data_IF_711319828844
#
_entry.id   IF_711319828844
#
_cell.length_a   1.000
_cell.length_b   1.000
_cell.length_c   1.000
_cell.angle_alpha   90.00
_cell.angle_beta   90.00
_cell.angle_gamma   90.00
#
_symmetry.space_group_name_H-M   'P 1'
#
loop_
_entity.id
_entity.type
_entity.pdbx_description
1 polymer ?
#
# COMPACT_ATOMS: atom_id res chain seq x y z
N UNK A 1 -10.34 53.46 -51.05
CA UNK A 1 -10.64 54.27 -49.89
C UNK A 1 -10.56 53.61 -48.81
N UNK A 2 -10.13 54.04 -47.76
CA UNK A 2 -10.12 54.50 -46.82
C UNK A 2 -10.56 53.03 -45.76
N UNK A 3 -10.61 53.02 -44.52
CA UNK A 3 -8.98 53.29 -43.56
C UNK A 3 -9.00 52.54 -42.24
N UNK A 4 -8.00 52.56 -41.92
CA UNK A 4 -7.13 52.17 -40.65
C UNK A 4 -8.36 52.44 -39.71
N UNK A 5 -8.33 51.66 -38.30
CA UNK A 5 -8.22 52.22 -37.09
C UNK A 5 -7.85 51.45 -35.83
N UNK A 6 -6.52 51.56 -35.79
CA UNK A 6 -5.78 51.21 -35.03
C UNK A 6 -6.14 51.48 -34.06
N UNK A 7 -6.67 50.58 -32.25
CA UNK A 7 -6.33 51.59 -31.25
C UNK A 7 -5.84 49.92 -30.47
N UNK A 8 -4.84 50.05 -29.41
CA UNK A 8 -3.93 50.25 -28.51
C UNK A 8 -4.40 49.83 -27.18
N UNK A 9 -4.29 49.41 -26.62
CA UNK A 9 -3.49 49.47 -24.95
C UNK A 9 -4.66 48.91 -24.09
N UNK A 10 -4.16 47.86 -23.06
CA UNK A 10 -4.56 47.53 -21.89
C UNK A 10 -3.94 46.39 -21.31
N UNK A 11 -2.36 46.99 -20.98
CA UNK A 11 -1.68 45.97 -20.35
C UNK A 11 -2.54 46.38 -18.71
N UNK A 12 -2.73 45.10 -17.66
CA UNK A 12 -2.98 45.28 -16.44
C UNK A 12 -2.44 44.17 -15.89
N UNK A 13 -0.89 44.52 -14.98
CA UNK A 13 -0.43 43.65 -14.74
C UNK A 13 -0.86 43.47 -13.04
N UNK A 14 -1.60 42.77 -13.02
CA UNK A 14 -1.91 42.59 -11.49
C UNK A 14 -1.37 41.11 -10.55
N UNK A 15 0.04 41.73 -9.88
CA UNK A 15 0.44 41.08 -9.07
C UNK A 15 -0.64 40.85 -8.19
N UNK A 16 -1.76 39.39 -7.61
CA UNK A 16 -1.55 39.65 -6.42
C UNK A 16 -0.68 38.08 -5.69
N UNK A 17 0.11 38.70 -4.60
CA UNK A 17 1.11 38.04 -3.97
C UNK A 17 0.04 37.83 -3.20
N UNK A 18 -0.39 36.59 -2.39
CA UNK A 18 -1.10 36.39 -1.20
C UNK A 18 -0.76 35.13 -0.86
N UNK A 19 -0.18 34.99 -0.05
CA UNK A 19 -0.62 34.07 1.29
C UNK A 19 0.02 32.56 1.23
N UNK A 20 1.24 32.15 1.15
CA UNK A 20 1.24 30.63 1.91
C UNK A 20 0.29 30.46 2.86
N UNK A 21 -0.30 29.86 2.58
CA UNK A 21 -1.56 28.88 3.19
C UNK A 21 -1.09 27.55 3.31
N UNK A 22 -0.34 26.70 3.85
CA UNK A 22 -0.27 25.25 3.99
C UNK A 22 -1.44 24.26 4.27
N UNK A 23 -2.14 24.03 3.61
CA UNK A 23 -3.22 23.31 3.55
C UNK A 23 -2.69 22.59 2.46
N UNK A 24 -3.08 21.35 3.13
CA UNK A 24 -2.49 20.06 2.12
C UNK A 24 -3.36 19.38 2.18
N UNK A 25 -4.14 20.11 1.24
CA UNK A 25 -5.50 19.49 0.80
C UNK A 25 -4.77 18.20 -0.30
N UNK A 26 -5.25 17.12 0.80
CA UNK A 26 -5.05 15.71 -0.08
C UNK A 26 -5.43 15.36 -1.15
N UNK A 27 -5.21 16.07 -2.09
CA UNK A 27 -6.08 15.70 -3.45
C UNK A 27 -5.77 13.75 -3.48
N UNK A 28 -6.64 13.61 -3.79
CA UNK A 28 -7.20 12.21 -3.90
C UNK A 28 -5.70 11.38 -5.40
N UNK A 29 -5.01 10.84 -4.94
CA UNK A 29 -3.79 10.82 -5.89
C UNK A 29 -4.92 9.74 -7.35
N UNK A 30 -4.35 9.88 -8.30
CA UNK A 30 -5.11 9.28 -9.60
C UNK A 30 -5.02 7.87 -9.16
N UNK A 31 -6.54 7.16 -9.12
CA UNK A 31 -5.60 5.46 -9.10
C UNK A 31 -5.56 4.70 -10.72
N UNK A 32 -4.35 4.42 -10.30
CA UNK A 32 -4.00 3.35 -11.39
C UNK A 32 -4.52 1.83 -11.44
N UNK A 33 -4.13 1.41 -12.67
CA UNK A 33 -4.39 0.11 -12.77
C UNK A 33 -3.30 -0.92 -12.96
N UNK A 34 -3.25 -1.46 -11.42
CA UNK A 34 -1.81 -2.00 -10.77
C UNK A 34 -2.63 -3.31 -10.74
N UNK A 35 -1.48 -3.89 -10.45
CA UNK A 35 -1.28 -5.41 -9.92
C UNK A 35 -0.59 -5.84 -8.84
N UNK A 36 -1.35 -6.91 -7.59
CA UNK A 36 -0.73 -6.85 -6.86
C UNK A 36 0.52 -8.20 -7.11
N UNK A 37 0.80 -8.80 -8.29
CA UNK A 37 1.72 -9.67 -8.36
C UNK A 37 3.06 -9.06 -8.04
N UNK A 38 4.03 -9.04 -7.68
CA UNK A 38 5.42 -8.72 -6.81
C UNK A 38 5.62 -8.72 -5.55
N UNK A 39 6.66 -7.39 -5.34
CA UNK A 39 6.81 -7.76 -3.65
C UNK A 39 6.83 -6.18 -2.93
N UNK A 40 6.82 -5.98 -2.45
CA UNK A 40 6.13 -4.86 -1.78
C UNK A 40 6.44 -4.64 -0.35
N UNK A 41 6.84 -3.55 -0.01
CA UNK A 41 7.10 -2.87 1.28
C UNK A 41 6.06 -2.40 2.06
N UNK A 42 5.77 -2.10 3.23
CA UNK A 42 5.23 -1.35 4.14
C UNK A 42 5.63 -0.31 4.38
N UNK A 43 4.89 0.86 4.03
CA UNK A 43 5.42 2.67 4.32
C UNK A 43 4.80 2.91 5.34
N UNK A 44 3.36 2.28 5.53
CA UNK A 44 2.65 2.99 6.78
C UNK A 44 0.94 1.82 6.95
N UNK A 45 1.11 1.75 8.18
CA UNK A 45 -0.01 0.93 8.64
C UNK A 45 -0.86 1.79 9.43
N UNK A 46 -2.19 2.01 9.84
CA UNK A 46 -2.75 2.63 10.98
C UNK A 46 -3.01 2.26 11.76
N UNK A 47 -2.95 0.98 12.47
CA UNK A 47 -3.12 -0.18 13.10
C UNK A 47 -1.71 0.23 14.00
N UNK A 48 -0.80 -0.30 13.28
CA UNK A 48 1.12 -0.10 14.07
C UNK A 48 2.31 0.53 13.33
N UNK A 49 2.54 1.78 14.00
CA UNK A 49 3.34 2.46 13.01
C UNK A 49 4.63 2.17 13.18
N UNK A 50 5.07 1.06 13.62
CA UNK A 50 6.69 0.46 13.90
C UNK A 50 6.47 -0.63 13.58
N UNK A 51 5.49 -1.27 12.74
CA UNK A 51 5.30 -2.28 11.84
C UNK A 51 6.62 -1.83 10.86
N UNK A 52 7.05 -3.18 10.60
CA UNK A 52 7.57 -3.68 9.49
C UNK A 52 7.42 -4.67 8.40
N UNK A 53 7.09 -4.67 7.59
CA UNK A 53 6.27 -6.34 6.65
C UNK A 53 6.87 -5.97 4.80
N UNK A 54 7.30 -7.11 4.76
CA UNK A 54 7.44 -7.34 3.11
C UNK A 54 6.62 -8.21 2.94
N UNK A 55 5.94 -8.28 1.61
CA UNK A 55 5.01 -8.87 0.92
C UNK A 55 5.56 -9.53 -0.48
N UNK A 56 4.78 -10.59 -0.70
CA UNK A 56 5.14 -11.17 -2.39
C UNK A 56 3.87 -11.87 -2.66
N UNK A 57 3.62 -11.56 -3.39
CA UNK A 57 2.34 -11.96 -4.26
C UNK A 57 3.38 -12.66 -6.18
N UNK A 58 2.70 -14.10 -5.88
CA UNK A 58 3.13 -14.67 -6.95
C UNK A 58 2.14 -14.93 -8.22
N UNK A 59 2.24 -14.78 -9.10
CA UNK A 59 1.28 -15.51 -10.44
C UNK A 59 0.53 -16.67 -9.92
N UNK A 60 0.98 -17.45 -9.51
CA UNK A 60 0.41 -18.89 -8.39
C UNK A 60 -0.81 -18.78 -7.71
N UNK A 61 -0.89 -17.46 -7.28
CA UNK A 61 -1.84 -17.36 -6.04
C UNK A 61 -1.53 -17.90 -5.04
N UNK A 62 0.07 -17.87 -4.83
CA UNK A 62 1.10 -17.76 -3.33
C UNK A 62 1.38 -16.60 -2.87
N UNK A 63 1.48 -16.81 -1.36
CA UNK A 63 1.99 -15.41 -1.29
C UNK A 63 3.30 -15.55 -0.02
N UNK A 64 4.07 -14.45 0.72
CA UNK A 64 5.02 -14.75 1.34
C UNK A 64 4.62 -13.25 2.25
N UNK A 65 4.95 -13.43 3.84
CA UNK A 65 5.43 -12.17 4.45
C UNK A 65 5.94 -12.50 5.12
N UNK A 66 6.73 -11.70 5.57
CA UNK A 66 8.05 -11.37 6.46
C UNK A 66 7.90 -9.80 7.40
N UNK A 67 7.28 -10.14 8.35
CA UNK A 67 6.60 -9.25 9.17
C UNK A 67 7.62 -9.23 10.54
N UNK A 68 7.81 -7.57 10.84
CA UNK A 68 8.49 -7.74 12.26
C UNK A 68 7.65 -6.33 13.08
N UNK A 69 6.48 -7.27 13.60
CA UNK A 69 5.41 -5.96 14.62
C UNK A 69 5.97 -5.74 15.75
N UNK A 70 6.24 -6.98 16.98
CA UNK A 70 6.51 -6.37 18.06
C UNK A 70 7.25 -7.30 19.05
N UNK A 71 8.09 -7.78 17.38
CA UNK A 71 9.38 -8.39 18.43
C UNK A 71 10.79 -7.79 17.03
N UNK A 72 11.74 -8.05 17.62
CA UNK A 72 13.12 -7.61 16.92
C UNK A 72 12.96 -8.38 15.56
N UNK A 73 13.04 -9.99 15.38
CA UNK A 73 12.69 -10.42 14.36
C UNK A 73 12.12 -10.64 13.47
N UNK A 74 12.18 -10.89 12.37
CA UNK A 74 10.86 -11.13 11.27
C UNK A 74 10.85 -11.95 11.01
N UNK A 75 9.19 -12.37 11.39
CA UNK A 75 8.97 -14.00 10.89
C UNK A 75 8.01 -14.05 9.54
N UNK A 76 8.64 -15.13 9.37
CA UNK A 76 8.28 -15.55 7.57
C UNK A 76 6.87 -16.19 7.64
N UNK A 77 5.79 -16.29 7.44
CA UNK A 77 4.74 -16.49 6.72
C UNK A 77 4.19 -16.90 5.66
N UNK A 78 3.45 -17.80 5.09
CA UNK A 78 3.46 -17.97 3.73
C UNK A 78 1.70 -18.67 3.42
N UNK A 79 0.82 -18.81 2.40
CA UNK A 79 -0.31 -19.21 2.12
C UNK A 79 -0.07 -19.29 0.96
N UNK A 80 -1.96 -19.10 0.41
CA UNK A 80 -2.46 -18.68 -1.00
C UNK A 80 -3.32 -16.80 -0.73
N UNK A 81 -3.86 -16.81 -1.62
CA UNK A 81 -4.15 -15.49 -1.91
C UNK A 81 -4.86 -15.80 -3.71
N UNK A 82 -6.20 -14.91 -3.55
CA UNK A 82 -7.13 -14.24 -4.28
C UNK A 82 -7.43 -13.00 -4.79
N UNK A 83 -6.80 -12.53 -5.73
CA UNK A 83 -7.21 -11.40 -6.26
C UNK A 83 -8.18 -10.77 -7.16
N UNK A 84 -9.17 -10.48 -7.02
CA UNK A 84 -10.43 -10.10 -8.02
C UNK A 84 -11.21 -8.67 -7.67
N UNK A 85 -10.19 -7.97 -8.55
CA UNK A 85 -10.47 -6.68 -8.99
C UNK A 85 -11.72 -6.02 -7.98
N UNK A 86 -11.50 -5.24 -7.36
CA UNK A 86 -11.00 -4.20 -6.31
C UNK A 86 -10.05 -5.21 -5.07
N UNK A 87 -10.46 -6.42 -4.92
CA UNK A 87 -10.87 -7.80 -4.11
C UNK A 87 -9.70 -8.61 -3.40
N UNK A 88 -8.72 -8.41 -2.76
CA UNK A 88 -7.99 -8.99 -2.57
C UNK A 88 -7.78 -10.11 -0.90
N UNK A 89 -8.36 -11.10 -1.27
CA UNK A 89 -8.29 -12.56 0.19
C UNK A 89 -7.58 -13.33 -0.02
N UNK A 90 -7.26 -14.04 1.20
CA UNK A 90 -5.92 -15.40 1.17
C UNK A 90 -6.23 -16.08 2.59
N UNK A 91 -5.57 -16.98 2.73
CA UNK A 91 -5.25 -18.25 3.74
C UNK A 91 -3.85 -18.04 4.14
N UNK A 92 -3.59 -18.42 5.73
CA UNK A 92 -2.09 -19.20 5.53
C UNK A 92 -2.22 -20.45 5.66
N UNK A 93 -0.68 -20.64 5.17
CA UNK A 93 -0.43 -22.31 5.19
C UNK A 93 -1.31 -23.32 6.11
N UNK A 94 -1.51 -23.15 7.38
CA UNK A 94 -2.06 -23.01 8.41
C UNK A 94 -3.90 -23.47 7.81
N UNK A 95 -4.20 -22.72 7.15
CA UNK A 95 -5.38 -22.92 6.83
C UNK A 95 -6.48 -21.90 7.49
N UNK A 96 -5.62 -20.87 8.55
CA UNK A 96 -6.58 -20.05 8.58
C UNK A 96 -6.91 -18.95 7.98
N UNK A 97 -8.21 -18.52 8.00
CA UNK A 97 -7.92 -16.99 6.84
C UNK A 97 -7.20 -15.97 7.55
N UNK A 98 -7.15 -14.78 6.84
CA UNK A 98 -6.91 -13.35 7.06
C UNK A 98 -7.38 -12.89 8.11
N UNK A 99 -7.28 -12.31 9.13
CA UNK A 99 -7.72 -11.27 9.80
C UNK A 99 -8.83 -10.48 9.92
N UNK A 100 -8.79 -9.56 8.09
CA UNK A 100 -9.76 -9.29 7.59
C UNK A 100 -10.74 -10.06 6.53
N UNK A 101 -11.66 -10.82 6.45
CA UNK A 101 -12.47 -11.03 5.52
C UNK A 101 -11.84 -11.02 4.30
N UNK A 102 -11.56 -9.91 3.45
CA UNK A 102 -10.95 -9.28 2.93
C UNK A 102 -10.61 -7.71 2.95
N UNK A 103 -9.42 -7.68 1.88
CA UNK A 103 -8.96 -6.12 1.56
C UNK A 103 -9.47 -5.52 0.49
N UNK A 104 -9.80 -4.42 -0.05
CA UNK A 104 -10.03 -3.37 -0.94
C UNK A 104 -8.88 -2.65 -1.30
N UNK A 105 -8.31 -3.26 -2.54
CA UNK A 105 -6.99 -3.08 -3.21
C UNK A 105 -7.06 -1.80 -4.00
N UNK A 106 -6.06 -0.38 -3.97
CA UNK A 106 -6.12 0.20 -4.87
C UNK A 106 -4.35 0.72 -5.17
N UNK A 107 -4.43 1.14 -6.21
CA UNK A 107 -2.89 1.31 -7.00
C UNK A 107 -2.98 3.22 -7.21
N UNK A 108 -1.51 3.54 -7.50
CA UNK A 108 -1.27 5.26 -7.34
C UNK A 108 -1.26 4.73 -9.51
N UNK A 109 -1.36 5.84 -9.98
CA UNK A 109 -1.27 5.95 -11.48
C UNK A 109 -0.05 5.15 -12.01
N UNK A 110 1.07 5.02 -11.79
CA UNK A 110 2.10 4.15 -11.88
C UNK A 110 2.35 2.85 -11.37
N UNK A 111 1.23 2.38 -10.87
CA UNK A 111 1.22 1.08 -9.98
C UNK A 111 2.39 0.68 -9.02
N UNK A 112 2.98 1.74 -8.54
CA UNK A 112 4.63 1.42 -7.82
C UNK A 112 4.02 1.38 -6.41
N UNK A 113 2.80 2.23 -6.09
CA UNK A 113 2.20 2.02 -4.61
C UNK A 113 1.06 0.91 -4.46
N UNK A 114 0.67 0.57 -3.54
CA UNK A 114 -0.41 -0.23 -3.46
C UNK A 114 -0.96 0.03 -1.92
N UNK A 115 -2.39 0.42 -1.52
CA UNK A 115 -2.85 0.31 -0.69
C UNK A 115 -4.38 -0.53 -0.17
N UNK A 116 -4.04 -1.24 0.52
CA UNK A 116 -4.88 -2.25 1.27
C UNK A 116 -5.81 -1.79 2.35
N UNK A 117 -6.72 -1.48 2.25
CA UNK A 117 -7.95 -1.07 3.28
C UNK A 117 -8.70 -2.15 3.53
N UNK A 118 -9.05 -2.37 4.66
CA UNK A 118 -9.71 -3.40 5.18
C UNK A 118 -11.21 -3.46 5.13
N UNK A 119 -11.85 -4.80 4.32
CA UNK A 119 -13.08 -4.52 4.28
C UNK A 119 -13.99 -4.84 5.76
N UNK A 120 -13.61 -5.35 6.71
CA UNK A 120 -14.38 -5.05 8.25
C UNK A 120 -14.55 -4.08 8.63
N UNK A 121 -13.09 -3.09 8.39
CA UNK A 121 -12.47 -1.39 9.00
C UNK A 121 -12.09 -0.63 8.25
N UNK A 122 -12.61 -0.19 7.81
CA UNK A 122 -11.83 1.39 6.88
C UNK A 122 -11.39 2.10 6.92
N UNK A 123 -11.13 2.26 8.64
CA UNK A 123 -10.16 2.93 9.06
C UNK A 123 -8.69 2.00 9.18
N UNK A 124 -8.77 1.01 9.47
CA UNK A 124 -7.33 -0.01 9.05
C UNK A 124 -6.86 0.04 7.64
N UNK A 125 -6.43 0.83 7.23
CA UNK A 125 -5.14 1.03 6.17
C UNK A 125 -3.86 0.53 5.97
N UNK A 126 -3.29 0.18 5.29
CA UNK A 126 -1.78 -0.03 4.72
C UNK A 126 -1.29 0.11 3.82
N UNK A 127 -0.48 1.10 3.53
CA UNK A 127 0.40 1.52 2.35
C UNK A 127 1.34 1.00 1.94
N UNK A 128 1.72 0.49 0.73
CA UNK A 128 2.98 -0.67 0.66
C UNK A 128 3.64 0.29 -0.88
N UNK A 129 5.18 0.08 -0.94
CA UNK A 129 6.12 0.56 -2.34
C UNK A 129 5.88 -0.77 -2.33
N UNK A 130 6.42 -0.89 -3.92
CA UNK A 130 7.27 -2.01 -4.94
C UNK A 130 8.62 -1.83 -4.19
N UNK A 131 9.41 -3.14 -3.57
CA UNK A 131 10.73 -3.25 -3.23
C UNK A 131 11.20 -4.45 -3.16
N UNK A 132 12.07 -4.70 -3.45
CA UNK A 132 12.66 -6.01 -3.51
C UNK A 132 12.95 -6.12 -1.86
N UNK A 133 12.75 -7.75 -1.14
CA UNK A 133 13.17 -8.05 0.09
C UNK A 133 14.61 -8.38 0.13
N UNK A 134 14.81 -7.89 1.03
CA UNK A 134 16.53 -7.92 1.12
C UNK A 134 16.69 -9.49 1.47
N UNK A 135 17.71 -9.70 1.59
CA UNK A 135 18.33 -11.46 1.36
C UNK A 135 18.40 -11.76 2.28
N UNK A 136 19.23 -11.08 3.62
CA UNK A 136 19.30 -10.88 4.89
C UNK A 136 18.18 -11.14 5.49
N UNK A 137 16.84 -10.50 5.42
CA UNK A 137 15.28 -10.74 5.86
C UNK A 137 14.77 -11.90 5.56
N UNK A 138 15.14 -12.54 4.28
CA UNK A 138 14.45 -13.72 3.67
C UNK A 138 15.58 -14.96 4.24
N UNK A 139 16.62 -15.16 4.80
CA UNK A 139 17.34 -15.42 5.09
C UNK A 139 17.74 -16.00 6.92
N UNK A 140 16.91 -14.68 7.46
CA UNK A 140 17.42 -14.12 9.02
C UNK A 140 16.06 -14.70 9.56
N UNK A 141 14.81 -14.58 8.62
CA UNK A 141 13.17 -14.86 9.31
C UNK A 141 13.57 -16.14 9.96
N UNK A 142 12.63 -15.87 11.02
CA UNK A 142 11.89 -17.32 11.66
C UNK A 142 10.91 -17.63 10.93
N UNK A 143 10.82 -19.00 10.88
CA UNK A 143 9.89 -19.73 9.89
C UNK A 143 9.01 -19.68 11.42
N UNK A 144 7.43 -19.79 10.60
CA UNK A 144 6.41 -20.06 11.85
C UNK A 144 6.42 -21.06 11.80
N UNK A 145 6.58 -21.61 13.01
CA UNK A 145 6.08 -23.62 13.28
C UNK A 145 4.79 -23.44 13.58
N UNK A 146 4.19 -24.80 13.45
CA UNK A 146 2.51 -25.50 13.68
C UNK A 146 1.88 -24.60 15.40
N UNK A 147 3.33 -24.98 15.82
CA UNK A 147 3.09 -24.67 17.26
C UNK A 147 3.22 -23.23 18.03
N UNK A 148 4.14 -22.64 17.08
CA UNK A 148 4.07 -20.88 17.15
C UNK A 148 2.66 -20.18 16.56
N UNK A 149 2.32 -20.98 15.55
CA UNK A 149 0.93 -20.49 14.85
C UNK A 149 -0.15 -20.55 16.10
N UNK A 150 -0.30 -21.29 16.82
CA UNK A 150 -1.59 -21.95 17.76
C UNK A 150 -2.02 -20.69 19.08
N UNK A 151 -0.85 -19.99 19.16
CA UNK A 151 -1.26 -18.73 20.44
C UNK A 151 -0.29 -17.54 20.03
N UNK A 152 -1.16 -16.74 20.25
CA UNK A 152 0.02 -15.30 20.35
C UNK A 152 0.57 -14.46 19.32
N UNK A 153 0.49 -14.86 18.08
CA UNK A 153 1.03 -14.04 16.82
C UNK A 153 0.43 -13.53 16.16
N UNK A 154 0.51 -11.84 16.54
CA UNK A 154 -0.19 -11.55 15.92
C UNK A 154 0.20 -11.09 14.56
N UNK A 155 -0.80 -11.57 12.94
CA UNK A 155 -0.58 -11.55 11.83
C UNK A 155 -0.76 -10.11 11.27
N UNK A 156 -0.22 -9.66 10.19
CA UNK A 156 -0.48 -8.42 9.61
C UNK A 156 -1.67 -8.50 8.67
N UNK A 157 -2.09 -9.72 7.98
CA UNK A 157 -3.14 -9.85 6.94
C UNK A 157 -4.22 -11.13 8.12
#
# INVERSE_FOLDING_TARGET
MKNIKLLLIGLAAAFALTGCGDSSKDTPEPEGDGNVVGSWHLVSWSSLQSADVYLSFSESGSFDIYQRLYKPEYVHLDGTYSYDKPTLNGRYSDNTPWGSASYRVSFNADGTRMTLTSTSSTSDVSVFVKAEIPSDIISGALESTPQSRAEDMPRFL
#
